data_IF_777657925053
#
_entry.id   IF_777657925053
#
_cell.length_a   1.000
_cell.length_b   1.000
_cell.length_c   1.000
_cell.angle_alpha   90.00
_cell.angle_beta   90.00
_cell.angle_gamma   90.00
#
_symmetry.space_group_name_H-M   'P 1'
#
loop_
_entity.id
_entity.type
_entity.pdbx_description
1 polymer ?
#
# COMPACT_ATOMS: atom_id res chain seq x y z
N UNK A 1 -7.94 -4.78 -27.89
CA UNK A 1 -6.88 -5.59 -28.21
C UNK A 1 -6.56 -5.71 -26.62
N UNK A 2 -6.63 -6.31 -25.49
CA UNK A 2 -6.50 -6.71 -23.86
C UNK A 2 -5.00 -7.28 -24.00
N UNK A 3 -3.76 -6.48 -23.00
CA UNK A 3 -3.19 -7.35 -22.89
C UNK A 3 -2.95 -8.69 -22.62
N UNK A 4 -2.28 -9.83 -23.06
CA UNK A 4 -2.68 -10.71 -22.67
C UNK A 4 -2.25 -11.23 -21.39
N UNK A 5 -0.80 -10.46 -20.70
CA UNK A 5 -0.64 -11.00 -19.26
C UNK A 5 -1.10 -9.32 -18.51
N UNK A 6 -0.94 -10.17 -17.41
CA UNK A 6 -0.84 -8.91 -16.62
C UNK A 6 0.12 -7.75 -15.86
N UNK A 7 1.35 -7.91 -16.48
CA UNK A 7 2.11 -7.77 -16.28
C UNK A 7 2.01 -5.82 -16.40
N UNK A 8 1.48 -5.72 -17.82
CA UNK A 8 1.34 -4.06 -18.19
C UNK A 8 0.46 -3.14 -16.92
N UNK A 9 -0.31 -4.10 -16.48
CA UNK A 9 -2.16 -3.23 -15.68
C UNK A 9 -0.81 -3.66 -14.60
N UNK A 10 0.05 -3.77 -13.79
CA UNK A 10 0.68 -3.97 -12.76
C UNK A 10 1.75 -2.94 -12.67
N UNK A 11 2.32 -3.07 -13.53
CA UNK A 11 3.49 -1.71 -13.85
C UNK A 11 2.98 -0.33 -13.76
N UNK A 12 1.23 -0.50 -15.08
CA UNK A 12 0.90 0.92 -14.82
C UNK A 12 0.19 1.52 -13.06
N UNK A 13 -0.08 0.35 -12.28
CA UNK A 13 -0.79 0.28 -11.38
C UNK A 13 -0.25 0.86 -10.14
N UNK A 14 1.17 0.26 -10.58
CA UNK A 14 2.50 0.35 -9.42
C UNK A 14 3.27 1.86 -9.73
N UNK A 15 3.62 1.70 -10.47
CA UNK A 15 3.70 3.08 -11.19
C UNK A 15 3.51 4.71 -10.92
N UNK A 16 2.07 4.53 -11.24
CA UNK A 16 1.10 5.43 -11.53
C UNK A 16 1.29 5.95 -9.86
N UNK A 17 1.07 5.05 -8.94
CA UNK A 17 1.06 5.17 -7.09
C UNK A 17 2.31 5.65 -6.83
N UNK A 18 3.39 5.22 -7.56
CA UNK A 18 4.73 5.66 -7.04
C UNK A 18 5.35 7.10 -6.99
N UNK A 19 4.73 7.45 -8.61
CA UNK A 19 4.66 8.71 -9.10
C UNK A 19 3.70 9.92 -7.93
N UNK A 20 2.33 9.36 -7.80
CA UNK A 20 1.91 10.28 -6.98
C UNK A 20 2.11 10.07 -5.95
N UNK A 21 2.44 9.03 -4.89
CA UNK A 21 3.67 9.36 -3.81
C UNK A 21 4.71 9.79 -3.47
N UNK A 22 5.33 9.74 -4.32
CA UNK A 22 6.84 10.59 -4.49
C UNK A 22 6.44 12.10 -4.85
N UNK A 23 6.01 11.96 -6.10
CA UNK A 23 6.01 13.25 -6.95
C UNK A 23 5.06 14.24 -6.63
N UNK A 24 3.84 13.14 -5.82
CA UNK A 24 2.73 14.10 -5.79
C UNK A 24 2.93 14.34 -3.64
N UNK A 25 3.55 13.76 -2.77
CA UNK A 25 3.45 14.17 -1.84
C UNK A 25 4.82 14.01 -1.28
N UNK A 26 5.99 13.82 -1.37
CA UNK A 26 6.70 13.35 -1.62
C UNK A 26 7.87 15.08 -1.82
N UNK A 27 7.41 15.64 -2.78
CA UNK A 27 8.35 17.19 -3.09
C UNK A 27 7.10 18.04 -2.54
N UNK A 28 5.97 18.00 -2.45
CA UNK A 28 5.58 19.40 -1.77
C UNK A 28 6.15 19.45 -0.03
N UNK A 29 6.39 18.17 0.45
CA UNK A 29 6.88 17.72 1.78
C UNK A 29 8.37 18.42 1.54
N UNK A 30 8.90 18.18 0.53
CA UNK A 30 10.52 18.30 0.82
C UNK A 30 10.73 20.00 0.20
N UNK A 31 10.10 20.40 -0.36
CA UNK A 31 9.99 22.41 -0.64
C UNK A 31 9.42 23.08 0.87
N UNK A 32 8.84 22.16 1.24
CA UNK A 32 8.18 22.82 2.43
C UNK A 32 9.00 22.79 3.46
N UNK A 33 9.75 21.96 4.03
CA UNK A 33 10.86 21.72 4.76
C UNK A 33 12.17 22.43 3.87
N UNK A 34 12.37 22.78 3.10
CA UNK A 34 13.39 23.52 2.62
C UNK A 34 13.11 25.23 2.76
N UNK A 35 11.84 25.18 2.69
CA UNK A 35 11.24 26.60 2.52
C UNK A 35 11.16 27.17 4.31
N UNK A 36 10.66 26.64 5.03
CA UNK A 36 10.44 26.51 6.74
C UNK A 36 12.65 26.54 7.37
N UNK A 37 13.24 26.13 6.73
CA UNK A 37 14.70 25.61 6.68
C UNK A 37 15.40 27.40 6.64
N UNK A 38 14.95 27.70 5.32
CA UNK A 38 15.22 29.28 5.10
C UNK A 38 15.03 30.52 5.36
N UNK A 39 13.79 30.03 6.41
CA UNK A 39 13.46 31.25 7.25
C UNK A 39 13.61 30.90 8.78
N UNK A 40 14.62 30.23 8.81
CA UNK A 40 15.41 29.74 10.07
C UNK A 40 14.50 28.91 10.97
N UNK A 41 12.85 28.51 10.53
CA UNK A 41 12.48 28.04 11.40
C UNK A 41 12.13 26.21 11.53
N UNK A 42 12.08 25.95 12.23
CA UNK A 42 11.33 24.27 12.01
C UNK A 42 10.02 24.07 11.24
N UNK A 43 10.19 22.98 10.62
CA UNK A 43 8.86 22.61 10.12
C UNK A 43 8.17 21.36 10.50
N UNK A 44 6.86 21.75 11.59
CA UNK A 44 6.20 21.09 12.08
C UNK A 44 4.88 20.81 11.79
N UNK A 45 4.65 19.14 11.31
CA UNK A 45 3.58 18.69 10.86
C UNK A 45 2.80 17.78 11.70
N UNK A 46 1.96 17.71 12.02
CA UNK A 46 0.95 17.10 12.76
C UNK A 46 1.09 16.09 11.80
N UNK A 47 1.07 14.63 12.40
CA UNK A 47 1.15 13.62 11.43
C UNK A 47 -0.49 12.95 11.18
N UNK A 48 -1.39 13.50 12.32
CA UNK A 48 -2.85 12.73 12.17
C UNK A 48 -2.90 11.45 11.94
N UNK A 49 -4.10 10.63 11.39
CA UNK A 49 -4.20 9.34 11.56
C UNK A 49 -2.89 8.53 10.56
N UNK A 50 -2.23 9.49 9.90
CA UNK A 50 -1.22 8.87 8.73
C UNK A 50 -0.23 7.96 9.35
N UNK A 51 0.10 8.21 10.32
CA UNK A 51 1.32 7.35 11.02
C UNK A 51 0.29 5.99 11.28
N UNK A 52 -0.66 5.67 11.75
CA UNK A 52 -1.72 4.55 11.89
C UNK A 52 -2.03 3.57 10.97
N UNK A 53 -2.21 4.53 9.28
CA UNK A 53 -3.00 3.91 8.16
C UNK A 53 -1.59 3.28 7.65
N UNK A 54 -0.32 4.39 7.67
CA UNK A 54 0.62 3.50 7.11
C UNK A 54 1.13 2.25 7.77
N UNK A 55 1.59 2.24 8.69
CA UNK A 55 1.44 1.18 10.06
C UNK A 55 0.68 -0.08 9.35
N UNK A 56 -0.54 0.36 9.15
CA UNK A 56 -1.04 -0.73 9.33
C UNK A 56 -1.14 -1.44 7.70
N UNK A 57 -1.09 -0.74 6.75
CA UNK A 57 -1.05 -0.87 5.47
C UNK A 57 0.38 -1.91 5.35
N UNK A 58 1.53 -1.16 5.72
CA UNK A 58 2.77 -1.70 5.45
C UNK A 58 2.96 -3.40 6.04
N UNK A 59 2.27 -3.35 7.07
CA UNK A 59 2.05 -5.04 8.34
C UNK A 59 1.37 -5.88 6.93
N UNK A 60 -0.01 -5.17 6.26
CA UNK A 60 -0.13 -6.14 5.18
C UNK A 60 0.21 -6.53 3.96
N UNK A 61 0.96 -5.61 3.70
CA UNK A 61 1.96 -5.32 2.65
C UNK A 61 3.05 -6.84 2.51
N UNK A 62 3.43 -6.79 4.13
CA UNK A 62 3.98 -8.43 4.13
C UNK A 62 3.63 -9.44 4.12
N UNK A 63 2.50 -9.41 4.78
CA UNK A 63 1.45 -10.34 4.75
C UNK A 63 1.33 -10.79 3.27
N UNK A 64 0.91 -10.00 2.39
CA UNK A 64 0.60 -10.01 1.13
C UNK A 64 2.03 -10.45 0.27
N UNK A 65 2.88 -9.91 0.26
CA UNK A 65 4.10 -10.45 -0.43
C UNK A 65 4.56 -11.71 0.06
N UNK A 66 4.57 -12.18 2.03
CA UNK A 66 4.80 -13.61 2.48
C UNK A 66 3.88 -14.91 1.35
N UNK A 67 2.66 -14.10 0.86
CA UNK A 67 1.68 -15.12 0.38
C UNK A 67 2.45 -15.42 -0.72
N UNK A 68 2.46 -14.05 -1.27
CA UNK A 68 3.02 -14.18 -2.99
C UNK A 68 4.36 -15.27 -3.56
N UNK A 69 5.49 -14.91 -2.13
CA UNK A 69 6.45 -15.49 -2.23
C UNK A 69 6.28 -17.16 -1.74
N UNK A 70 5.65 -17.66 -1.14
CA UNK A 70 4.69 -18.95 -0.81
C UNK A 70 4.46 -19.41 -1.71
N UNK A 71 3.59 -18.55 -2.50
CA UNK A 71 2.99 -19.42 -4.25
C UNK A 71 3.89 -19.25 -4.95
N UNK A 72 5.07 -18.95 -5.08
CA UNK A 72 6.17 -18.87 -5.73
C UNK A 72 6.71 -20.58 -5.57
N UNK A 73 6.39 -21.46 -4.93
CA UNK A 73 6.96 -22.20 -4.64
C UNK A 73 6.08 -23.25 -5.91
N UNK A 74 7.34 -24.04 -6.77
CA UNK A 74 7.14 -25.10 -7.77
C UNK A 74 5.48 -26.24 -7.42
N UNK A 75 5.58 -26.35 -6.28
CA UNK A 75 4.20 -26.91 -6.09
C UNK A 75 3.14 -26.72 -5.97
N UNK A 76 2.96 -25.13 -6.04
CA UNK A 76 1.58 -24.39 -6.13
C UNK A 76 1.86 -23.79 -8.09
N UNK A 77 2.66 -23.33 -8.02
CA UNK A 77 3.30 -23.03 -9.40
C UNK A 77 2.43 -21.92 -10.04
N UNK A 78 2.55 -20.70 -9.24
CA UNK A 78 1.86 -19.39 -9.87
C UNK A 78 2.53 -18.51 -9.04
N UNK A 79 2.72 -17.37 -9.21
CA UNK A 79 2.73 -15.94 -8.54
C UNK A 79 1.80 -15.01 -9.01
N UNK A 80 1.28 -14.94 -9.71
CA UNK A 80 -0.39 -14.25 -10.30
C UNK A 80 -1.40 -15.11 -11.01
N UNK A 81 -1.17 -16.38 -10.78
CA UNK A 81 -1.77 -17.85 -11.55
C UNK A 81 -1.60 -18.84 -11.18
N UNK A 82 -1.90 -19.78 -11.76
CA UNK A 82 -2.08 -20.89 -10.84
C UNK A 82 -3.36 -21.73 -10.92
N UNK A 83 -3.52 -22.94 -10.15
CA UNK A 83 -5.02 -23.48 -9.74
C UNK A 83 -5.88 -23.06 -9.65
N UNK A 84 -6.96 -22.96 -9.95
CA UNK A 84 -8.43 -22.22 -10.10
C UNK A 84 -8.25 -21.73 -8.72
N UNK A 85 -8.47 -22.84 -7.68
CA UNK A 85 -8.90 -22.74 -6.21
C UNK A 85 -7.95 -22.23 -5.62
N UNK A 86 -6.59 -22.28 -5.63
CA UNK A 86 -4.96 -21.44 -5.06
C UNK A 86 -5.47 -19.51 -5.11
N UNK A 87 -5.96 -19.40 -6.77
CA UNK A 87 -6.33 -18.37 -7.09
C UNK A 87 -7.23 -17.74 -6.44
N UNK A 88 -8.30 -18.25 -6.00
CA UNK A 88 -9.60 -17.95 -6.32
C UNK A 88 -9.42 -17.56 -4.29
N UNK A 89 -8.75 -18.34 -3.79
CA UNK A 89 -8.70 -18.31 -2.28
C UNK A 89 -7.60 -17.08 -2.07
N UNK A 90 -6.72 -16.68 -2.22
CA UNK A 90 -5.09 -15.90 -2.60
C UNK A 90 -6.04 -14.59 -3.07
N UNK A 91 -7.04 -14.35 -4.26
CA UNK A 91 -7.40 -12.81 -4.69
C UNK A 91 -8.53 -12.78 -3.46
N UNK A 92 -9.46 -13.66 -2.81
CA UNK A 92 -10.46 -13.73 -1.65
C UNK A 92 -9.61 -12.76 -0.21
N UNK A 93 -8.15 -13.73 0.13
CA UNK A 93 -7.21 -12.97 0.92
C UNK A 93 -7.07 -11.67 0.76
N UNK A 94 -6.87 -11.36 -0.24
CA UNK A 94 -6.35 -10.05 -0.59
C UNK A 94 -7.46 -8.66 -0.64
N UNK A 95 -8.78 -9.32 -1.06
CA UNK A 95 -9.16 -8.42 -0.86
C UNK A 95 -10.05 -8.11 0.78
N UNK A 96 -9.75 -9.32 1.86
CA UNK A 96 -10.41 -8.94 2.44
C UNK A 96 -9.63 -8.40 3.69
N UNK A 97 -8.36 -8.50 3.25
CA UNK A 97 -7.14 -7.82 3.69
C UNK A 97 -7.39 -6.21 3.49
N UNK A 98 -7.60 -5.72 2.39
CA UNK A 98 -7.99 -4.71 1.71
C UNK A 98 -9.48 -4.04 2.39
N UNK A 99 -10.32 -4.89 2.88
CA UNK A 99 -11.37 -4.28 3.43
C UNK A 99 -11.06 -4.09 5.07
N UNK A 100 -10.60 -4.69 5.62
CA UNK A 100 -9.84 -4.45 7.15
C UNK A 100 -9.17 -3.78 7.34
N UNK A 101 -8.13 -2.99 5.84
CA UNK A 101 -7.26 -2.29 5.93
C UNK A 101 -8.32 -0.66 5.95
N UNK A 102 -9.26 -0.82 5.06
CA UNK A 102 -10.15 0.54 5.36
C UNK A 102 -10.60 0.40 6.29
N UNK A 103 -11.54 -0.71 6.83
CA UNK A 103 -11.85 -0.52 7.99
C UNK A 103 -11.35 0.26 9.68
N UNK A 104 -10.02 -0.44 9.66
CA UNK A 104 -9.47 0.10 10.76
C UNK A 104 -8.83 1.23 10.26
N UNK A 105 -8.62 1.71 9.51
CA UNK A 105 -8.29 3.15 9.25
C UNK A 105 -9.07 3.69 9.41
N UNK A 106 -10.30 3.63 8.82
CA UNK A 106 -11.37 4.49 9.38
C UNK A 106 -12.02 4.78 10.67
N UNK A 107 -11.98 3.89 11.06
CA UNK A 107 -12.37 3.43 12.49
C UNK A 107 -11.34 4.34 13.79
N UNK A 108 -10.33 4.06 13.05
CA UNK A 108 -9.21 5.16 13.74
C UNK A 108 -9.27 6.98 13.39
N UNK A 109 -9.36 7.18 12.06
CA UNK A 109 -9.36 8.74 11.68
C UNK A 109 -11.06 8.89 12.24
N UNK A 110 -11.93 8.24 12.06
CA UNK A 110 -13.54 8.76 12.62
C UNK A 110 -13.73 8.80 14.45
N UNK A 111 -12.12 8.37 14.96
CA UNK A 111 -11.87 8.04 16.25
C UNK A 111 -12.39 7.31 17.30
N UNK A 112 -13.27 6.42 16.43
CA UNK A 112 -13.66 4.87 17.02
C UNK A 112 -12.82 4.23 17.78
N UNK A 113 -11.79 3.99 17.40
CA UNK A 113 -10.28 3.65 17.80
C UNK A 113 -8.95 4.35 18.28
N UNK A 114 -8.93 4.06 19.15
CA UNK A 114 -7.17 5.24 19.03
C UNK A 114 -6.44 4.17 18.66
N UNK A 115 -5.28 5.10 17.52
CA UNK A 115 -4.04 4.19 16.93
C UNK A 115 -2.94 4.77 18.10
N UNK A 116 -2.05 4.66 17.86
CA UNK A 116 -0.59 4.78 18.79
C UNK A 116 0.09 5.77 18.41
#
# INVERSE_FOLDING_TARGET
MQDQHADAAIGNVTGSNAVNVFLGIGVAWSVAAIYWWAKGKEFRVNPGSLAFSVTLFTIFAFICMGVLMFRRRPSIGGELGGPRGARVATSLLFLGLWFLYILFSSLEAYCHISGF
#
